data_IF_894331879111
#
_entry.id   IF_894331879111
#
_cell.length_a   1.000
_cell.length_b   1.000
_cell.length_c   1.000
_cell.angle_alpha   90.00
_cell.angle_beta   90.00
_cell.angle_gamma   90.00
#
_symmetry.space_group_name_H-M   'P 1'
#
loop_
_entity.id
_entity.type
_entity.pdbx_description
1 polymer ?
#
# COMPACT_ATOMS: atom_id res chain seq x y z
N UNK A 1 8.65 -11.10 -9.71
CA UNK A 1 8.09 -9.93 -9.42
C UNK A 1 8.63 -10.67 -7.85
N UNK A 2 9.80 -9.59 -7.11
CA UNK A 2 10.30 -9.72 -6.19
C UNK A 2 9.31 -9.77 -4.80
N UNK A 3 9.17 -10.21 -4.00
CA UNK A 3 8.49 -10.48 -2.63
C UNK A 3 9.18 -9.54 -1.42
N UNK A 4 9.10 -8.09 -0.71
CA UNK A 4 9.60 -7.55 0.47
C UNK A 4 9.22 -8.88 1.39
N UNK A 5 10.81 -9.32 2.19
CA UNK A 5 10.15 -9.96 3.39
C UNK A 5 9.73 -9.22 4.30
N UNK A 6 8.58 -10.29 4.89
CA UNK A 6 7.44 -8.91 5.96
C UNK A 6 8.22 -8.91 7.28
N UNK A 7 7.89 -8.18 7.80
CA UNK A 7 8.56 -7.16 8.99
C UNK A 7 10.13 -6.65 9.04
N UNK A 8 10.37 -6.88 7.33
CA UNK A 8 11.87 -6.19 7.55
C UNK A 8 11.79 -4.45 7.40
N UNK A 9 12.91 -4.06 7.47
CA UNK A 9 12.91 -2.24 7.49
C UNK A 9 12.15 -2.01 6.22
N UNK A 10 12.55 -2.31 5.33
CA UNK A 10 11.62 -2.18 3.86
C UNK A 10 10.20 -2.09 4.42
N UNK A 11 9.87 -3.35 4.40
CA UNK A 11 8.42 -3.60 4.60
C UNK A 11 7.30 -2.50 5.77
N UNK A 12 8.01 -2.20 6.64
CA UNK A 12 7.92 -0.89 7.74
C UNK A 12 7.68 -0.09 6.83
N UNK A 13 9.01 0.64 6.19
CA UNK A 13 9.26 1.79 5.43
C UNK A 13 7.81 1.70 4.45
N UNK A 14 7.88 0.86 3.52
CA UNK A 14 6.50 0.91 1.90
C UNK A 14 5.52 1.34 2.82
N UNK A 15 4.67 0.63 4.01
CA UNK A 15 3.36 0.59 4.73
C UNK A 15 3.75 2.06 5.38
N UNK A 16 4.47 2.84 6.05
CA UNK A 16 4.47 3.77 6.47
C UNK A 16 4.04 5.15 5.40
N UNK A 17 4.96 4.99 4.28
CA UNK A 17 4.87 5.46 3.23
C UNK A 17 3.62 6.08 2.53
N UNK A 18 3.14 4.33 2.40
CA UNK A 18 1.54 4.73 1.29
C UNK A 18 0.97 4.73 2.65
N UNK A 19 0.60 4.84 4.12
CA UNK A 19 -0.27 5.47 5.39
C UNK A 19 -0.55 6.82 4.87
N UNK A 20 0.93 7.27 4.90
CA UNK A 20 1.27 8.64 4.98
C UNK A 20 0.74 9.67 3.34
N UNK A 21 0.01 8.60 2.77
CA UNK A 21 -1.05 9.42 1.31
C UNK A 21 -1.89 10.33 1.58
N UNK A 22 -2.34 11.17 1.26
CA UNK A 22 -3.55 11.98 1.88
C UNK A 22 -4.62 11.16 1.79
N UNK A 23 -5.18 10.43 0.85
CA UNK A 23 -5.77 9.49 0.47
C UNK A 23 -6.53 8.67 2.11
N UNK A 24 -5.08 8.26 2.01
CA UNK A 24 -5.13 6.94 3.60
C UNK A 24 -5.67 7.90 4.97
N UNK A 25 -5.28 9.05 5.04
CA UNK A 25 -5.67 9.62 6.44
C UNK A 25 -4.16 9.40 7.28
N UNK A 26 -3.42 8.63 7.58
CA UNK A 26 -2.92 8.37 7.79
C UNK A 26 -2.57 6.59 8.47
N UNK A 27 -3.57 6.13 7.58
CA UNK A 27 -3.61 4.55 7.47
C UNK A 27 -3.38 4.18 6.90
N UNK A 28 -1.95 2.74 7.73
CA UNK A 28 -2.17 1.88 6.38
C UNK A 28 -2.39 0.88 5.58
N UNK A 29 -3.32 0.66 6.92
CA UNK A 29 -3.94 -0.85 5.93
C UNK A 29 -5.62 -0.27 5.38
N UNK A 30 -5.44 0.64 5.13
CA UNK A 30 -7.13 1.76 5.20
C UNK A 30 -8.53 0.78 4.94
N UNK A 31 -8.76 0.11 5.85
CA UNK A 31 -9.76 -0.81 5.23
C UNK A 31 -11.42 0.05 5.24
N UNK A 32 -11.74 -0.48 3.91
CA UNK A 32 -13.09 -0.32 3.67
C UNK A 32 -14.05 -0.78 4.72
N UNK A 33 -14.99 -0.15 5.13
CA UNK A 33 -15.85 -0.50 6.38
C UNK A 33 -17.08 -1.62 5.52
N UNK A 34 -17.64 -1.86 4.71
CA UNK A 34 -18.35 -2.49 4.45
C UNK A 34 -18.06 -3.88 3.09
N UNK A 35 -16.93 -3.46 2.49
CA UNK A 35 -16.36 -4.68 2.27
C UNK A 35 -15.41 -5.75 2.94
N UNK A 36 -14.78 -4.82 4.02
CA UNK A 36 -13.50 -5.20 4.52
C UNK A 36 -12.58 -5.43 3.79
N UNK A 37 -12.38 -4.54 2.21
CA UNK A 37 -11.44 -4.65 1.42
C UNK A 37 -10.08 -3.62 2.01
N UNK A 38 -8.89 -3.97 1.82
CA UNK A 38 -7.60 -3.26 2.33
C UNK A 38 -6.32 -3.29 1.15
N UNK A 39 -5.28 -2.36 1.44
CA UNK A 39 -4.61 -2.39 0.12
C UNK A 39 -3.72 -3.52 0.13
N UNK A 40 -3.34 -4.18 -1.04
CA UNK A 40 -2.91 -4.99 -1.76
C UNK A 40 -1.16 -4.89 -1.74
N UNK A 41 -0.35 -5.06 -1.51
CA UNK A 41 1.18 -5.64 -1.62
C UNK A 41 1.08 -6.72 -3.38
N UNK A 42 1.43 -5.46 -4.04
CA UNK A 42 1.20 -5.87 -5.51
C UNK A 42 2.57 -7.10 -5.72
N UNK A 43 3.61 -6.47 -5.12
CA UNK A 43 5.38 -6.84 -5.13
C UNK A 43 6.09 -5.64 -5.84
N UNK A 44 7.61 -5.87 -6.06
CA UNK A 44 8.31 -4.89 -6.32
C UNK A 44 8.84 -5.28 -7.74
N UNK A 45 9.00 -4.14 -8.56
CA UNK A 45 9.66 -4.42 -9.69
C UNK A 45 10.29 -3.07 -9.93
N UNK A 46 11.60 -2.80 -10.55
CA UNK A 46 12.58 -2.17 -10.62
C UNK A 46 12.60 -1.26 -9.62
N UNK A 47 12.42 -1.37 -8.63
CA UNK A 47 12.78 -0.22 -7.17
C UNK A 47 11.45 -0.10 -6.90
N UNK A 48 10.54 -0.51 -7.40
CA UNK A 48 8.88 0.00 -7.12
C UNK A 48 8.11 -0.65 -6.69
N UNK A 49 7.37 -0.54 -5.43
CA UNK A 49 6.54 -1.67 -4.86
C UNK A 49 5.41 -0.74 -5.22
N UNK A 50 4.66 -1.96 -5.57
CA UNK A 50 3.13 -1.53 -6.09
C UNK A 50 2.00 -1.97 -5.29
N UNK A 51 1.59 -1.05 -5.11
CA UNK A 51 -0.12 -1.32 -4.04
C UNK A 51 -1.42 -1.22 -4.98
N UNK A 52 -2.89 -2.39 -4.54
CA UNK A 52 -3.80 -1.65 -4.93
C UNK A 52 -4.54 -2.21 -4.11
N UNK A 53 -5.14 -0.66 -3.75
CA UNK A 53 -6.54 -1.19 -3.15
C UNK A 53 -8.00 -0.82 -3.89
N UNK A 54 -8.94 -2.71 -4.12
CA UNK A 54 -10.21 -2.50 -5.19
C UNK A 54 -11.16 -1.77 -4.62
N UNK A 55 -11.27 -1.29 -3.64
CA UNK A 55 -12.54 -0.50 -3.27
C UNK A 55 -12.03 0.60 -2.16
N UNK A 56 -11.17 1.94 -2.40
CA UNK A 56 -10.79 2.70 -1.62
C UNK A 56 -11.72 3.31 -1.11
N UNK A 57 -11.97 3.22 0.67
CA UNK A 57 -12.81 4.10 1.19
C UNK A 57 -13.21 5.50 0.94
N UNK A 58 -12.19 6.40 0.86
CA UNK A 58 -11.97 7.87 0.75
C UNK A 58 -12.52 7.83 -0.85
N UNK A 59 -12.65 7.12 -1.26
CA UNK A 59 -12.70 7.43 -3.46
C UNK A 59 -14.45 6.61 -3.68
N UNK A 60 -14.27 5.65 -3.08
CA UNK A 60 -15.41 4.65 -3.75
C UNK A 60 -14.94 3.66 -4.74
N UNK A 61 -13.00 3.74 -4.97
CA UNK A 61 -13.08 2.87 -6.88
C UNK A 61 -11.52 2.35 -6.46
N UNK A 62 -11.28 1.55 -7.23
CA UNK A 62 -9.73 1.44 -7.38
C UNK A 62 -8.70 1.65 -7.23
N UNK A 63 -8.06 2.18 -6.83
CA UNK A 63 -7.03 2.77 -6.07
C UNK A 63 -5.49 2.25 -5.80
N UNK A 64 -4.54 3.02 -7.08
CA UNK A 64 -2.66 2.14 -6.91
C UNK A 64 -1.75 2.91 -6.70
N UNK A 65 -1.07 2.84 -5.74
CA UNK A 65 0.11 3.89 -5.02
C UNK A 65 1.80 2.67 -5.52
N UNK A 66 2.11 3.99 -5.72
CA UNK A 66 4.23 3.44 -6.01
C UNK A 66 4.51 4.03 -5.13
N UNK A 67 5.22 3.54 -4.55
CA UNK A 67 6.68 3.56 -3.89
C UNK A 67 7.90 3.13 -4.08
N UNK A 68 9.01 4.13 -3.68
CA UNK A 68 10.26 3.53 -4.21
C UNK A 68 11.00 3.10 -3.27
N UNK A 69 11.52 1.77 -3.31
CA UNK A 69 12.27 1.09 -2.67
C UNK A 69 14.01 1.85 -2.26
N UNK A 70 14.07 1.78 -0.95
CA UNK A 70 15.00 2.66 -0.52
C UNK A 70 16.39 1.69 -0.98
N UNK A 71 17.59 2.64 -1.18
CA UNK A 71 19.07 2.13 -1.95
C UNK A 71 19.87 1.72 -0.93
#
# INVERSE_FOLDING_TARGET
MNEVQRDSEEWFHMWNVLASNSINSGESECIHPESGEVWQYMGTKNGIHSFRHRHHPATGKVEYAHIQARS
#
